data_IF_395969742990
#
_entry.id   IF_395969742990
#
_cell.length_a   1.000
_cell.length_b   1.000
_cell.length_c   1.000
_cell.angle_alpha   90.00
_cell.angle_beta   90.00
_cell.angle_gamma   90.00
#
_symmetry.space_group_name_H-M   'P 1'
#
loop_
_entity.id
_entity.type
_entity.pdbx_description
1 polymer ?
#
# COMPACT_ATOMS: atom_id res chain seq x y z
N UNK A 1 -16.11 46.47 11.83
CA UNK A 1 -16.36 48.21 10.91
C UNK A 1 -16.14 47.71 9.37
N UNK A 2 -17.07 48.10 8.48
CA UNK A 2 -17.34 47.44 7.38
C UNK A 2 -15.73 48.15 5.87
N UNK A 3 -15.82 47.23 5.64
CA UNK A 3 -14.91 47.11 4.39
C UNK A 3 -14.90 48.79 3.44
N UNK A 4 -15.88 49.27 3.39
CA UNK A 4 -16.48 50.50 2.85
C UNK A 4 -15.10 51.69 3.19
N UNK A 5 -14.69 51.87 4.37
CA UNK A 5 -13.51 52.93 4.73
C UNK A 5 -12.64 52.21 3.99
N UNK A 6 -12.17 51.52 3.78
CA UNK A 6 -10.67 51.09 2.89
C UNK A 6 -10.80 51.56 1.60
N UNK A 7 -11.53 51.17 0.52
CA UNK A 7 -11.32 51.57 -0.26
C UNK A 7 -11.22 53.44 -0.91
N UNK A 8 -11.69 54.40 0.49
CA UNK A 8 -11.46 55.61 0.25
C UNK A 8 -9.92 55.93 0.77
N UNK A 9 -9.33 55.28 1.64
CA UNK A 9 -7.55 55.79 2.01
C UNK A 9 -6.63 54.79 0.86
N UNK A 10 -7.39 53.85 -0.14
CA UNK A 10 -6.66 53.53 -1.04
C UNK A 10 -6.61 54.42 -2.10
N UNK A 11 -7.73 55.50 -2.77
CA UNK A 11 -8.01 56.30 -3.01
C UNK A 11 -7.42 57.62 -3.09
N UNK A 12 -7.27 57.82 -2.34
CA UNK A 12 -6.42 59.16 -1.45
C UNK A 12 -4.49 58.61 -1.70
N UNK A 13 -4.15 57.24 -1.24
CA UNK A 13 -2.67 57.29 -1.64
C UNK A 13 -2.39 57.28 -3.07
N UNK A 14 -2.83 57.01 -3.75
CA UNK A 14 -2.63 56.30 -4.96
C UNK A 14 -2.56 58.04 -6.05
N UNK A 15 -3.34 59.05 -5.52
CA UNK A 15 -3.18 60.35 -6.29
C UNK A 15 -2.28 60.86 -5.85
N UNK A 16 -1.38 60.70 -4.10
CA UNK A 16 -0.22 62.05 -4.40
C UNK A 16 1.18 60.89 -4.42
N UNK A 17 0.96 60.28 -5.25
CA UNK A 17 2.72 60.01 -6.39
C UNK A 17 3.62 59.52 -4.63
N UNK A 18 3.48 59.04 -3.78
CA UNK A 18 3.65 58.28 -2.66
C UNK A 18 4.02 56.71 -2.30
N UNK A 19 5.15 56.62 -3.03
CA UNK A 19 5.03 55.18 -2.88
C UNK A 19 4.67 54.14 -4.00
N UNK A 20 5.68 52.85 -4.35
CA UNK A 20 5.56 52.15 -5.16
C UNK A 20 4.72 50.97 -4.72
N UNK A 21 3.67 50.26 -5.89
CA UNK A 21 2.80 48.87 -5.27
C UNK A 21 3.48 47.77 -4.86
N UNK A 22 4.97 47.81 -4.54
CA UNK A 22 5.82 46.57 -3.78
C UNK A 22 5.44 46.74 -2.37
N UNK A 23 5.85 48.58 -1.93
CA UNK A 23 6.07 48.61 -1.06
C UNK A 23 4.60 48.45 0.18
N UNK A 24 3.25 48.91 -0.69
CA UNK A 24 2.00 48.64 0.31
C UNK A 24 1.79 47.07 0.18
N UNK A 25 2.42 46.84 -0.99
CA UNK A 25 2.03 45.11 -0.63
C UNK A 25 2.73 43.90 0.68
N UNK A 26 3.94 45.12 0.71
CA UNK A 26 4.65 44.21 1.60
C UNK A 26 4.47 44.18 3.14
N UNK A 27 3.69 45.37 3.36
CA UNK A 27 3.07 45.95 4.70
C UNK A 27 1.72 45.47 5.28
N UNK A 28 1.14 45.05 4.03
CA UNK A 28 -0.36 44.12 4.41
C UNK A 28 -0.07 42.59 4.61
N UNK A 29 0.60 42.11 4.10
CA UNK A 29 1.13 40.53 4.30
C UNK A 29 2.32 40.45 5.85
N UNK A 30 2.65 41.85 6.51
CA UNK A 30 3.45 41.95 7.74
C UNK A 30 2.44 41.84 9.40
N UNK A 31 1.05 41.89 8.85
CA UNK A 31 0.38 41.89 9.93
C UNK A 31 -0.18 40.96 9.82
N UNK A 32 -0.52 39.58 9.17
CA UNK A 32 -1.46 38.80 8.76
C UNK A 32 -0.38 37.39 9.27
N UNK A 33 1.01 37.19 8.98
CA UNK A 33 2.00 36.25 9.49
C UNK A 33 3.11 36.47 10.09
N UNK A 34 2.90 36.08 11.48
CA UNK A 34 4.60 36.29 12.01
C UNK A 34 5.12 35.31 11.65
N UNK A 35 6.20 35.73 11.23
CA UNK A 35 7.43 34.57 10.13
C UNK A 35 7.62 34.98 8.85
N UNK A 36 7.25 35.34 8.25
CA UNK A 36 7.11 35.77 7.09
C UNK A 36 8.15 37.01 6.10
N UNK A 37 7.94 37.49 7.31
CA UNK A 37 9.62 38.32 7.40
C UNK A 37 10.61 37.99 7.47
N UNK A 38 11.00 37.00 8.42
CA UNK A 38 12.41 36.34 8.71
C UNK A 38 12.69 35.32 7.31
N UNK A 39 11.54 34.69 6.88
CA UNK A 39 11.58 33.66 5.18
C UNK A 39 11.78 34.91 4.70
N UNK A 40 11.17 36.05 4.19
CA UNK A 40 12.14 37.21 3.44
C UNK A 40 13.39 38.06 3.63
N UNK A 41 13.59 37.70 4.28
CA UNK A 41 14.53 38.32 5.11
C UNK A 41 16.05 37.18 5.16
N UNK A 42 15.80 36.01 5.11
CA UNK A 42 16.47 34.89 5.02
C UNK A 42 16.62 34.38 3.39
N UNK A 43 15.57 34.91 2.76
CA UNK A 43 15.62 34.48 1.10
C UNK A 43 16.47 35.74 0.45
N UNK A 44 16.47 36.73 0.75
CA UNK A 44 17.14 37.98 0.72
C UNK A 44 18.59 38.27 0.69
N UNK A 45 18.89 37.57 1.85
CA UNK A 45 20.07 37.37 2.69
C UNK A 45 21.28 36.31 1.67
N UNK A 46 20.41 35.57 1.04
CA UNK A 46 21.13 34.09 0.29
C UNK A 46 21.06 35.13 -1.62
N UNK A 47 20.59 36.00 -1.88
CA UNK A 47 20.92 36.90 -3.33
C UNK A 47 21.53 37.87 -2.93
N UNK A 48 22.03 38.48 -1.69
CA UNK A 48 23.27 39.64 -1.59
C UNK A 48 24.13 39.14 -1.08
N UNK A 49 24.46 37.85 -0.87
CA UNK A 49 25.76 37.38 -0.65
C UNK A 49 26.61 36.73 -1.42
N UNK A 50 27.36 37.46 -2.61
CA UNK A 50 28.17 37.13 -3.36
C UNK A 50 29.54 36.63 -2.87
N UNK A 51 29.40 35.91 -2.06
CA UNK A 51 30.16 34.47 -1.21
C UNK A 51 30.68 33.28 -2.45
N UNK A 52 31.62 32.87 -2.95
CA UNK A 52 32.05 31.69 -3.63
C UNK A 52 31.17 30.28 -3.28
N UNK A 53 31.00 29.84 -4.38
CA UNK A 53 30.22 28.58 -5.15
C UNK A 53 31.49 27.43 -3.57
N UNK A 54 31.35 27.75 -2.47
CA UNK A 54 31.56 26.91 -1.47
C UNK A 54 30.65 25.88 -1.43
N UNK A 55 30.82 24.84 -1.75
CA UNK A 55 29.98 23.43 -1.86
C UNK A 55 29.11 23.30 -0.93
N UNK A 56 28.08 23.48 -0.59
CA UNK A 56 27.06 24.20 0.29
C UNK A 56 26.78 22.28 0.36
N UNK A 57 26.76 21.98 2.10
CA UNK A 57 26.86 20.78 2.57
C UNK A 57 25.74 20.58 3.24
N UNK A 58 24.42 19.95 3.15
CA UNK A 58 23.56 19.77 4.21
C UNK A 58 23.95 18.29 4.88
N UNK A 59 24.16 18.31 6.11
CA UNK A 59 25.06 17.28 7.05
C UNK A 59 23.66 16.07 7.68
N UNK A 60 24.12 14.86 7.26
CA UNK A 60 22.87 14.32 8.03
C UNK A 60 24.13 12.89 8.29
N UNK A 61 22.98 12.31 9.34
CA UNK A 61 23.61 11.12 9.99
C UNK A 61 24.79 10.52 9.25
N UNK A 62 24.41 10.27 8.10
CA UNK A 62 24.42 8.78 7.33
C UNK A 62 25.79 10.03 6.09
N UNK A 63 26.04 11.02 6.19
CA UNK A 63 26.69 11.78 5.65
C UNK A 63 26.58 12.89 4.69
N UNK A 64 27.41 13.54 4.04
CA UNK A 64 26.54 15.22 3.82
C UNK A 64 26.08 14.98 2.09
N UNK A 65 24.77 15.56 2.52
CA UNK A 65 24.19 15.75 0.83
C UNK A 65 24.40 17.06 0.44
N UNK A 66 25.17 16.74 -1.45
CA UNK A 66 25.43 17.95 -1.67
C UNK A 66 24.50 18.24 -2.80
N UNK A 67 24.59 19.62 -3.30
CA UNK A 67 23.77 19.48 -5.06
C UNK A 67 22.48 19.06 -4.92
N UNK A 68 21.58 19.70 -3.42
CA UNK A 68 20.34 19.35 -3.57
C UNK A 68 19.43 19.76 -4.52
N UNK A 69 18.11 19.63 -4.95
CA UNK A 69 17.33 20.33 -5.70
C UNK A 69 15.47 20.14 -4.85
N UNK A 70 14.79 21.13 -5.23
CA UNK A 70 13.69 20.99 -4.43
C UNK A 70 13.68 20.13 -3.25
N UNK A 71 14.32 20.78 -2.36
CA UNK A 71 14.13 20.85 -0.78
C UNK A 71 13.18 21.03 -0.10
N UNK A 72 12.57 20.59 0.84
CA UNK A 72 11.12 20.34 1.44
C UNK A 72 11.82 19.97 2.96
N UNK A 73 10.96 21.14 4.26
CA UNK A 73 11.07 20.76 5.05
C UNK A 73 10.38 21.27 5.94
N UNK A 74 10.26 20.34 7.16
CA UNK A 74 9.30 20.49 8.22
C UNK A 74 9.46 22.25 9.02
N UNK A 75 8.04 22.24 10.11
CA UNK A 75 7.88 23.42 10.47
C UNK A 75 9.39 24.14 11.47
N UNK A 76 9.78 23.43 11.70
CA UNK A 76 11.01 23.28 12.65
C UNK A 76 12.27 23.58 11.72
N UNK A 77 12.31 23.59 10.42
CA UNK A 77 13.22 23.79 9.19
C UNK A 77 14.38 22.41 9.11
N UNK A 78 13.72 21.10 9.59
CA UNK A 78 14.75 19.87 9.15
C UNK A 78 14.43 19.67 7.87
N UNK A 79 15.30 19.33 7.19
CA UNK A 79 14.58 18.79 6.03
C UNK A 79 14.38 17.35 5.92
N UNK A 80 12.83 17.69 5.08
CA UNK A 80 11.94 16.58 5.07
C UNK A 80 12.20 15.74 4.16
N UNK A 81 12.63 16.15 2.59
CA UNK A 81 12.84 15.37 1.28
C UNK A 81 13.30 16.05 0.53
N UNK A 82 13.94 15.61 -0.65
CA UNK A 82 14.97 16.25 -1.37
C UNK A 82 15.13 15.38 -2.76
N UNK A 83 15.84 15.99 -3.89
CA UNK A 83 16.24 15.56 -5.20
C UNK A 83 17.34 16.06 -4.96
N UNK A 84 18.55 15.41 -5.58
CA UNK A 84 20.19 15.27 -5.75
C UNK A 84 20.34 15.21 -7.42
N UNK A 85 21.12 16.41 -7.74
CA UNK A 85 22.00 16.60 -9.07
C UNK A 85 22.67 15.47 -9.22
N UNK A 86 23.65 15.00 -8.48
CA UNK A 86 24.64 14.55 -8.54
C UNK A 86 25.00 13.40 -7.37
N UNK A 87 25.93 12.47 -7.69
CA UNK A 87 26.25 11.33 -6.94
C UNK A 87 26.32 11.84 -5.40
N UNK A 88 26.15 10.83 -4.23
CA UNK A 88 26.25 11.21 -3.27
C UNK A 88 26.23 9.66 -2.70
N UNK A 89 27.18 9.48 -1.61
CA UNK A 89 27.54 8.35 -1.02
C UNK A 89 27.05 7.99 0.21
N UNK A 90 26.21 7.65 0.79
CA UNK A 90 26.00 7.61 2.19
C UNK A 90 26.00 5.74 3.05
N UNK A 91 26.67 6.48 4.24
CA UNK A 91 27.15 5.27 4.68
C UNK A 91 25.77 4.92 5.85
N UNK A 92 25.57 3.71 5.90
CA UNK A 92 24.10 3.36 6.80
C UNK A 92 24.27 2.28 7.27
N UNK A 93 24.12 1.70 8.71
CA UNK A 93 24.57 0.54 9.18
C UNK A 93 23.92 -0.77 8.16
N UNK A 94 22.95 -0.30 7.20
CA UNK A 94 22.55 -1.16 5.90
C UNK A 94 23.32 -1.69 5.06
N UNK A 95 24.60 -0.82 4.81
CA UNK A 95 25.53 -0.61 3.62
C UNK A 95 25.91 0.61 3.10
N UNK A 96 26.42 0.65 1.95
CA UNK A 96 26.62 1.62 1.39
C UNK A 96 25.48 2.28 0.13
N UNK A 97 24.76 3.49 0.22
CA UNK A 97 23.80 3.97 -0.38
C UNK A 97 23.67 4.98 -1.12
N UNK A 98 23.90 4.69 -2.50
CA UNK A 98 23.80 5.39 -3.35
C UNK A 98 22.55 6.39 -3.42
N UNK A 99 21.62 7.80 -3.27
CA UNK A 99 20.76 7.68 -3.80
C UNK A 99 20.30 8.27 -5.41
N UNK A 100 18.84 8.26 -6.02
CA UNK A 100 18.70 8.81 -7.46
C UNK A 100 19.30 10.18 -7.60
N UNK A 101 19.76 10.47 -8.57
CA UNK A 101 20.47 11.69 -9.41
C UNK A 101 20.31 11.49 -10.36
N UNK A 102 19.79 10.71 -11.37
CA UNK A 102 19.55 10.90 -12.64
C UNK A 102 17.45 10.51 -12.76
N UNK A 103 17.04 11.34 -14.11
CA UNK A 103 15.58 11.13 -14.00
C UNK A 103 15.32 10.65 -15.43
N UNK A 104 16.52 10.76 -16.77
CA UNK A 104 16.24 10.62 -18.04
C UNK A 104 15.87 9.46 -18.33
N UNK A 105 15.65 8.22 -17.56
CA UNK A 105 15.13 7.01 -18.50
C UNK A 105 13.85 6.63 -18.30
N UNK A 106 13.31 6.18 -19.07
CA UNK A 106 11.46 5.80 -19.58
C UNK A 106 11.42 5.31 -18.85
N UNK A 107 11.90 4.12 -17.64
CA UNK A 107 11.70 3.41 -16.31
C UNK A 107 11.68 4.00 -15.39
N UNK A 108 12.49 5.17 -15.30
CA UNK A 108 12.84 5.81 -13.76
C UNK A 108 11.77 6.67 -13.40
N UNK A 109 11.02 6.22 -11.85
CA UNK A 109 10.39 6.98 -11.52
C UNK A 109 10.94 8.70 -10.97
N UNK A 110 10.25 9.97 -11.58
CA UNK A 110 10.45 11.07 -10.94
C UNK A 110 9.86 11.04 -9.81
N UNK A 111 10.74 11.03 -8.51
CA UNK A 111 10.42 11.08 -7.10
C UNK A 111 11.67 11.21 -6.69
N UNK A 112 11.46 12.13 -5.27
CA UNK A 112 12.78 12.67 -4.46
C UNK A 112 13.41 11.57 -4.22
N UNK A 113 14.63 11.70 -4.36
CA UNK A 113 15.97 10.77 -3.89
C UNK A 113 15.80 10.28 -2.71
N UNK A 114 16.07 11.35 -1.28
CA UNK A 114 15.67 11.22 -0.27
C UNK A 114 14.44 11.41 0.93
N UNK A 115 14.25 11.01 1.31
CA UNK A 115 13.59 11.64 2.59
C UNK A 115 14.00 11.26 4.22
N UNK A 116 13.10 11.92 5.09
CA UNK A 116 13.89 12.10 6.69
C UNK A 116 12.53 12.29 7.35
N UNK A 117 12.58 11.52 8.27
CA UNK A 117 11.78 11.92 9.88
C UNK A 117 12.15 13.63 10.56
N UNK A 118 11.89 13.81 11.02
CA UNK A 118 11.60 15.28 12.00
C UNK A 118 13.11 14.94 12.94
N UNK A 119 13.69 13.78 13.86
CA UNK A 119 14.92 12.92 14.25
C UNK A 119 16.05 12.76 13.21
N UNK A 120 16.13 13.42 12.04
CA UNK A 120 17.25 13.07 10.89
C UNK A 120 17.09 11.40 10.75
N UNK A 121 16.41 10.24 10.54
CA UNK A 121 16.60 9.24 10.53
C UNK A 121 15.67 9.43 9.08
N UNK A 122 16.54 8.12 8.01
CA UNK A 122 15.80 7.99 6.76
C UNK A 122 14.47 7.95 6.96
N UNK A 123 13.48 8.08 6.31
CA UNK A 123 12.28 7.75 5.96
C UNK A 123 11.86 6.74 4.48
N UNK A 124 12.90 7.40 3.67
CA UNK A 124 12.86 6.49 2.18
C UNK A 124 13.91 7.17 1.46
N UNK A 125 14.88 5.95 0.91
CA UNK A 125 15.65 6.43 0.39
C UNK A 125 15.26 5.75 -1.45
N UNK A 126 15.13 6.17 -2.25
CA UNK A 126 15.40 5.95 -3.80
C UNK A 126 16.53 5.57 -4.63
N UNK A 127 17.00 4.69 -4.95
CA UNK A 127 18.43 4.13 -5.11
C UNK A 127 18.84 4.83 -6.84
N UNK A 128 19.68 4.92 -7.21
CA UNK A 128 20.06 5.39 -8.31
C UNK A 128 20.67 4.03 -9.51
N UNK A 129 20.35 3.21 -8.56
CA UNK A 129 20.88 1.32 -9.75
C UNK A 129 20.40 0.68 -8.39
N UNK A 130 20.03 -0.39 -8.65
CA UNK A 130 19.84 -1.67 -7.67
C UNK A 130 21.41 -1.87 -6.70
N UNK A 131 21.36 -1.96 -5.48
CA UNK A 131 21.84 -1.87 -4.59
C UNK A 131 21.53 -2.79 -3.59
N UNK A 132 22.78 -3.62 -3.15
CA UNK A 132 23.28 -4.50 -2.15
C UNK A 132 22.82 -3.87 -0.78
N UNK A 133 21.61 -3.92 0.25
CA UNK A 133 21.29 -3.86 1.24
C UNK A 133 21.53 -4.55 2.34
N UNK A 134 22.28 -4.90 3.63
CA UNK A 134 22.47 -5.95 4.33
C UNK A 134 20.78 -5.74 5.46
N UNK A 135 19.98 -6.68 5.28
CA UNK A 135 19.07 -6.87 6.11
C UNK A 135 18.78 -8.00 6.91
N UNK A 136 17.80 -8.05 7.75
CA UNK A 136 17.34 -8.95 8.48
C UNK A 136 17.07 -10.49 7.73
N UNK A 137 17.08 -10.68 6.74
CA UNK A 137 17.01 -12.02 5.66
C UNK A 137 17.81 -12.07 5.24
N UNK A 138 19.28 -11.34 5.37
CA UNK A 138 20.16 -11.44 4.52
C UNK A 138 20.75 -10.53 3.97
N UNK A 139 21.97 -10.31 2.64
CA UNK A 139 21.52 -9.32 1.56
C UNK A 139 20.73 -9.15 0.39
N UNK A 140 20.16 -8.35 0.49
CA UNK A 140 18.93 -7.84 -0.71
C UNK A 140 18.94 -6.82 -1.95
N UNK A 141 19.38 -6.98 -2.99
CA UNK A 141 19.26 -6.10 -3.79
C UNK A 141 18.14 -5.31 -3.81
N UNK A 142 18.55 -3.93 -4.02
CA UNK A 142 16.88 -3.19 -3.35
C UNK A 142 17.18 -2.02 -4.25
N UNK A 143 16.27 -1.38 -5.06
CA UNK A 143 16.00 0.23 -5.77
C UNK A 143 15.36 1.34 -4.72
N UNK A 144 14.19 1.08 -3.98
CA UNK A 144 13.92 1.61 -2.84
C UNK A 144 13.98 0.97 -1.32
N UNK A 145 14.23 1.91 -0.70
CA UNK A 145 14.27 1.40 0.92
C UNK A 145 13.24 2.03 1.98
N UNK A 146 12.53 1.79 2.47
CA UNK A 146 11.62 2.73 3.16
C UNK A 146 11.73 2.46 4.60
N UNK A 147 11.82 3.08 6.03
CA UNK A 147 12.40 2.72 7.06
C UNK A 147 11.28 3.43 8.42
N UNK A 148 11.46 2.86 9.02
CA UNK A 148 10.65 3.75 10.69
C UNK A 148 11.23 4.89 10.89
N UNK A 149 10.73 5.03 11.95
CA UNK A 149 11.36 6.60 12.63
C UNK A 149 12.78 6.68 13.57
N UNK A 150 12.77 4.92 14.27
CA UNK A 150 13.77 4.46 14.73
C UNK A 150 15.06 3.94 13.87
N UNK A 151 14.74 4.17 12.52
CA UNK A 151 15.59 4.23 11.75
C UNK A 151 15.83 2.83 10.90
N UNK A 152 14.84 1.74 11.88
CA UNK A 152 14.87 0.58 10.82
C UNK A 152 14.19 -0.29 10.04
N UNK A 153 14.83 -0.75 9.15
CA UNK A 153 14.31 -1.19 7.62
C UNK A 153 12.57 -1.39 7.88
N UNK A 154 11.71 -0.75 7.17
CA UNK A 154 10.54 -1.09 7.11
C UNK A 154 10.00 -1.78 5.96
N UNK A 155 10.37 -1.40 4.69
CA UNK A 155 9.82 -2.33 3.43
C UNK A 155 11.37 -1.96 2.34
N UNK A 156 11.55 -3.12 1.74
CA UNK A 156 12.52 -3.24 0.95
C UNK A 156 11.69 -3.31 -0.60
N UNK A 157 11.95 -2.68 -2.14
CA UNK A 157 11.90 -2.91 -3.20
C UNK A 157 13.15 -3.30 -4.02
N UNK A 158 12.94 -4.62 -4.39
CA UNK A 158 14.03 -5.03 -5.10
C UNK A 158 14.15 -4.24 -6.09
N UNK A 159 12.82 -3.95 -7.36
CA UNK A 159 12.41 -2.67 -8.19
C UNK A 159 11.60 -1.99 -7.77
N UNK A 160 11.96 -0.29 -8.67
CA UNK A 160 10.99 0.75 -7.99
C UNK A 160 10.95 1.68 -9.78
N UNK A 161 10.93 0.63 -10.89
CA UNK A 161 10.61 1.27 -12.21
C UNK A 161 8.48 1.47 -12.49
N UNK A 162 8.95 2.60 -13.41
CA UNK A 162 7.67 3.39 -13.56
C UNK A 162 6.55 2.86 -14.65
N UNK A 163 5.90 2.33 -14.43
CA UNK A 163 4.94 1.44 -15.36
C UNK A 163 4.51 2.72 -16.29
N UNK A 164 4.61 2.70 -17.81
CA UNK A 164 4.24 3.45 -19.09
C UNK A 164 3.87 2.99 -19.80
N UNK A 165 2.83 3.33 -21.19
CA UNK A 165 2.83 2.78 -22.36
C UNK A 165 4.31 2.08 -23.34
N UNK A 166 5.01 2.57 -22.22
CA UNK A 166 6.54 1.95 -23.57
C UNK A 166 6.94 0.96 -22.13
N UNK A 167 6.87 1.14 -21.15
CA UNK A 167 7.48 0.37 -20.25
C UNK A 167 6.38 -1.02 -19.27
N UNK A 168 5.50 -1.90 -19.56
CA UNK A 168 4.99 -2.75 -19.01
C UNK A 168 5.25 -3.37 -17.42
N UNK A 169 4.35 -3.80 -16.73
CA UNK A 169 4.36 -5.26 -15.51
C UNK A 169 5.68 -5.99 -16.19
N UNK A 170 4.72 -6.59 -17.54
CA UNK A 170 5.81 -7.69 -18.09
C UNK A 170 7.05 -7.38 -17.91
N UNK A 171 7.67 -5.78 -18.64
CA UNK A 171 8.68 -5.58 -18.99
C UNK A 171 9.71 -5.43 -17.28
N UNK A 172 9.11 -5.27 -16.11
CA UNK A 172 9.65 -5.37 -15.04
C UNK A 172 9.40 -6.05 -14.13
N UNK A 173 8.61 -7.20 -14.62
CA UNK A 173 8.85 -8.83 -14.31
C UNK A 173 9.98 -9.69 -14.77
N UNK A 174 10.40 -8.90 -16.10
CA UNK A 174 11.80 -9.88 -16.52
C UNK A 174 12.93 -9.29 -15.95
N UNK A 175 13.30 -7.97 -15.28
CA UNK A 175 14.15 -7.86 -14.28
C UNK A 175 14.37 -8.08 -13.58
N UNK A 176 12.98 -8.57 -12.62
CA UNK A 176 13.20 -9.31 -11.23
C UNK A 176 13.83 -10.46 -11.43
N UNK A 177 14.45 -10.57 -10.28
CA UNK A 177 14.97 -11.20 -9.39
C UNK A 177 14.70 -12.11 -8.74
N UNK A 178 14.70 -13.69 -8.81
CA UNK A 178 14.23 -14.41 -7.85
C UNK A 178 15.14 -14.07 -6.15
N UNK A 179 14.10 -14.04 -5.09
CA UNK A 179 14.74 -13.90 -4.46
C UNK A 179 14.93 -15.43 -3.43
N UNK A 180 16.02 -15.57 -2.65
CA UNK A 180 15.46 -16.79 -1.50
C UNK A 180 14.96 -16.43 -0.69
N UNK A 181 14.23 -17.39 0.10
CA UNK A 181 13.11 -17.10 1.32
C UNK A 181 13.01 -18.06 2.37
N UNK A 182 13.68 -17.75 3.49
CA UNK A 182 13.60 -18.49 4.41
C UNK A 182 12.33 -18.32 5.18
N UNK A 183 11.41 -19.03 4.80
CA UNK A 183 9.87 -18.71 5.51
C UNK A 183 9.63 -19.30 6.37
N UNK A 184 8.84 -19.80 7.38
CA UNK A 184 8.62 -20.76 8.87
C UNK A 184 8.17 -22.37 8.50
N UNK A 185 7.59 -22.90 6.94
CA UNK A 185 7.42 -23.61 6.27
C UNK A 185 8.08 -23.79 4.73
N UNK A 186 8.87 -23.08 4.87
CA UNK A 186 10.52 -23.94 4.20
C UNK A 186 11.43 -22.97 3.64
N UNK A 187 12.15 -23.29 2.71
CA UNK A 187 13.19 -22.24 1.61
C UNK A 187 12.27 -21.97 0.32
N UNK A 188 12.25 -21.01 0.31
CA UNK A 188 11.59 -20.89 -1.62
C UNK A 188 12.71 -19.69 -2.18
N UNK A 189 12.24 -19.77 -3.40
CA UNK A 189 12.99 -19.05 -4.41
C UNK A 189 12.30 -17.80 -5.16
N UNK A 190 11.82 -16.81 -5.73
CA UNK A 190 10.73 -16.25 -5.42
C UNK A 190 11.12 -14.85 -5.79
N UNK A 191 10.66 -14.50 -6.91
CA UNK A 191 10.37 -12.98 -7.40
C UNK A 191 9.50 -12.44 -6.85
N UNK A 192 9.88 -11.41 -5.99
CA UNK A 192 9.05 -10.42 -5.09
C UNK A 192 8.92 -9.16 -5.60
N UNK A 193 8.11 -8.54 -5.00
CA UNK A 193 7.91 -6.85 -5.28
C UNK A 193 8.12 -6.34 -4.18
N UNK A 194 7.91 -6.24 -3.00
CA UNK A 194 8.03 -6.21 -1.63
C UNK A 194 8.19 -6.58 -0.47
N UNK A 195 9.28 -6.41 -0.05
CA UNK A 195 9.38 -6.97 1.61
C UNK A 195 9.10 -6.47 2.53
N UNK A 196 7.88 -6.53 3.21
CA UNK A 196 7.90 -5.46 4.74
C UNK A 196 8.72 -6.21 6.15
N UNK A 197 9.24 -5.33 6.99
CA UNK A 197 9.47 -5.93 8.43
C UNK A 197 8.86 -5.27 9.15
N UNK A 198 8.82 -6.11 10.13
CA UNK A 198 8.67 -5.19 11.55
C UNK A 198 10.10 -4.60 12.45
N UNK A 199 9.58 -3.48 13.12
CA UNK A 199 10.56 -2.43 13.78
C UNK A 199 11.64 -3.56 14.16
N UNK A 200 11.71 -4.92 14.81
CA UNK A 200 12.73 -5.51 15.38
C UNK A 200 13.25 -7.08 14.02
N UNK A 201 13.22 -6.58 12.92
CA UNK A 201 13.51 -7.23 11.50
C UNK A 201 12.79 -8.45 11.12
N UNK A 202 11.74 -8.78 12.01
CA UNK A 202 10.95 -10.15 11.23
C UNK A 202 10.22 -10.03 10.43
N UNK A 203 9.89 -10.62 9.76
CA UNK A 203 9.62 -10.34 8.12
C UNK A 203 7.84 -10.31 9.08
N UNK A 204 7.07 -9.02 8.21
CA UNK A 204 5.75 -8.91 8.22
C UNK A 204 5.26 -8.88 6.95
N UNK A 205 5.55 -9.04 6.11
CA UNK A 205 4.57 -9.45 5.07
C UNK A 205 5.70 -9.56 3.54
N UNK A 206 5.06 -10.23 2.51
CA UNK A 206 5.74 -10.69 0.81
C UNK A 206 4.62 -10.12 0.45
N UNK A 207 5.49 -9.41 -0.90
CA UNK A 207 4.39 -9.33 -2.57
C UNK A 207 4.95 -9.92 -3.00
N UNK A 208 4.46 -11.12 -3.73
CA UNK A 208 5.12 -11.39 -5.00
C UNK A 208 4.48 -10.94 -6.12
N UNK A 209 5.29 -10.49 -7.33
CA UNK A 209 5.02 -10.83 -8.63
C UNK A 209 3.80 -11.22 -8.99
N UNK A 210 3.05 -10.66 -10.06
CA UNK A 210 1.87 -11.11 -10.25
C UNK A 210 2.18 -12.76 -11.80
N UNK A 211 1.96 -13.74 -11.32
CA UNK A 211 2.33 -15.12 -11.64
C UNK A 211 2.93 -15.66 -11.29
N UNK A 212 3.99 -14.87 -10.04
CA UNK A 212 3.74 -16.14 -8.94
C UNK A 212 3.45 -16.25 -8.05
N UNK A 213 3.25 -17.87 -7.96
CA UNK A 213 2.99 -18.23 -6.73
C UNK A 213 3.87 -18.90 -5.52
N UNK A 214 3.52 -19.17 -4.25
CA UNK A 214 3.97 -19.61 -3.44
C UNK A 214 2.72 -21.59 -3.01
N UNK A 215 4.26 -22.57 -2.70
CA UNK A 215 3.03 -23.52 -2.41
C UNK A 215 3.30 -23.76 -0.89
N UNK A 216 2.52 -23.48 -0.02
CA UNK A 216 2.82 -23.54 1.16
C UNK A 216 2.15 -24.86 1.85
N UNK A 217 2.50 -26.08 2.77
CA UNK A 217 1.73 -26.67 3.37
C UNK A 217 0.78 -26.19 4.66
N UNK A 218 -0.34 -25.62 4.42
CA UNK A 218 -1.37 -25.39 5.63
C UNK A 218 -2.16 -25.99 5.27
N UNK A 219 -2.69 -26.04 6.58
CA UNK A 219 -4.15 -27.06 6.91
C UNK A 219 -4.18 -28.48 6.46
N UNK A 220 -3.10 -28.96 6.90
CA UNK A 220 -3.17 -30.79 6.69
C UNK A 220 -2.84 -30.67 5.16
N UNK A 221 -2.53 -29.80 4.23
CA UNK A 221 -2.70 -30.30 2.97
C UNK A 221 -1.38 -28.53 2.02
N UNK A 222 -1.71 -28.73 0.99
CA UNK A 222 -1.06 -27.72 -0.11
C UNK A 222 -1.75 -26.46 -0.31
N UNK A 223 -1.21 -25.51 -0.01
CA UNK A 223 -2.16 -24.58 -0.67
C UNK A 223 -1.31 -23.77 -1.20
N UNK A 224 -1.79 -22.89 -2.80
CA UNK A 224 -1.13 -22.46 -3.94
C UNK A 224 -1.67 -20.66 -3.12
N UNK A 225 -1.16 -19.68 -3.25
CA UNK A 225 -1.11 -18.53 -2.38
C UNK A 225 -0.73 -17.88 -3.81
N UNK A 226 -1.01 -16.79 -4.19
CA UNK A 226 -0.80 -15.78 -5.02
C UNK A 226 -0.91 -14.35 -4.37
N UNK A 227 -0.55 -13.61 -4.94
CA UNK A 227 -0.20 -12.07 -4.17
C UNK A 227 0.77 -11.82 -3.21
N UNK A 228 0.36 -12.70 -2.30
CA UNK A 228 1.32 -12.51 -1.22
C UNK A 228 0.73 -12.80 0.40
N UNK A 229 1.50 -12.88 1.32
CA UNK A 229 1.27 -13.33 2.31
C UNK A 229 2.13 -12.24 3.66
N UNK A 230 0.85 -12.32 4.97
CA UNK A 230 1.91 -11.29 5.78
C UNK A 230 1.76 -12.64 7.45
N UNK A 231 2.41 -12.17 7.89
CA UNK A 231 3.05 -12.93 9.35
C UNK A 231 3.25 -12.21 10.74
N UNK A 232 2.80 -12.33 11.39
CA UNK A 232 2.70 -11.87 12.90
C UNK A 232 4.33 -12.07 13.42
N UNK A 233 4.69 -11.20 14.29
CA UNK A 233 6.06 -11.03 15.23
C UNK A 233 6.60 -12.84 15.24
N UNK A 234 5.77 -13.62 15.75
CA UNK A 234 6.60 -15.07 16.02
C UNK A 234 6.40 -15.82 14.96
N UNK A 235 6.37 -15.15 13.86
CA UNK A 235 6.52 -16.03 12.19
C UNK A 235 4.98 -16.66 12.16
N UNK A 236 4.15 -16.69 12.56
CA UNK A 236 3.22 -17.55 12.09
C UNK A 236 2.34 -16.81 11.58
N UNK A 237 1.14 -17.31 10.67
CA UNK A 237 0.93 -16.89 9.24
C UNK A 237 -0.23 -15.90 9.88
N UNK A 238 -0.31 -14.50 9.26
CA UNK A 238 -1.72 -13.54 10.18
C UNK A 238 -2.31 -13.59 8.61
N UNK A 239 -1.68 -13.66 7.15
CA UNK A 239 -3.15 -13.31 6.18
C UNK A 239 -2.55 -13.99 4.78
N UNK A 240 -3.41 -14.63 3.86
CA UNK A 240 -3.01 -14.91 2.99
C UNK A 240 -3.34 -14.42 1.86
N UNK A 241 -3.27 -14.70 0.32
CA UNK A 241 -4.45 -14.87 -0.85
C UNK A 241 -4.64 -16.02 -1.62
N UNK A 242 -5.49 -16.60 -1.44
CA UNK A 242 -5.70 -18.09 -2.16
C UNK A 242 -5.55 -17.66 -3.02
N UNK A 243 -4.84 -18.33 -3.97
CA UNK A 243 -5.15 -18.54 -5.80
C UNK A 243 -6.56 -18.84 -6.68
N UNK A 244 -6.92 -19.67 -5.83
CA UNK A 244 -8.23 -20.47 -5.94
C UNK A 244 -9.21 -20.44 -4.82
N UNK A 245 -10.38 -20.42 -4.93
CA UNK A 245 -11.39 -20.88 -3.86
C UNK A 245 -10.68 -22.20 -2.68
N UNK A 246 -10.50 -21.48 -1.51
CA UNK A 246 -10.07 -22.25 -0.65
C UNK A 246 -10.95 -22.40 0.42
N UNK A 247 -11.71 -23.44 0.61
CA UNK A 247 -12.70 -24.16 1.56
C UNK A 247 -12.28 -24.01 2.76
N UNK A 248 -12.41 -23.09 4.21
CA UNK A 248 -11.83 -23.30 5.38
C UNK A 248 -13.14 -23.43 6.03
N UNK A 249 -13.05 -24.10 7.51
CA UNK A 249 -13.66 -24.29 8.70
C UNK A 249 -13.74 -22.91 9.06
N UNK A 250 -15.03 -22.22 9.13
CA UNK A 250 -15.43 -21.25 9.90
C UNK A 250 -16.43 -21.24 11.38
N UNK A 251 -16.73 -20.49 12.36
CA UNK A 251 -17.72 -20.76 12.99
C UNK A 251 -19.25 -21.10 12.78
N UNK A 252 -19.03 -20.47 11.49
CA UNK A 252 -20.67 -20.46 10.97
C UNK A 252 -20.63 -20.89 9.73
N UNK A 253 -19.77 -22.43 9.72
CA UNK A 253 -19.71 -23.72 8.61
C UNK A 253 -18.44 -23.44 7.77
N UNK A 254 -18.72 -24.33 6.82
CA UNK A 254 -17.39 -23.91 5.76
C UNK A 254 -17.86 -22.86 4.55
N UNK A 255 -16.54 -22.29 4.26
CA UNK A 255 -16.68 -20.87 3.35
C UNK A 255 -15.64 -21.01 2.59
N UNK A 256 -15.53 -20.33 1.15
CA UNK A 256 -14.76 -20.62 -0.02
C UNK A 256 -14.50 -19.37 0.06
N UNK A 257 -13.08 -19.21 0.41
CA UNK A 257 -12.20 -17.71 0.60
C UNK A 257 -11.49 -17.36 -0.60
N UNK A 258 -11.80 -16.29 -1.01
CA UNK A 258 -11.10 -15.96 -2.16
C UNK A 258 -12.38 -14.47 -2.74
N UNK A 259 -11.47 -13.85 -3.00
CA UNK A 259 -11.25 -12.04 -3.97
C UNK A 259 -11.41 -12.51 -5.14
N UNK A 260 -12.07 -12.47 -6.08
CA UNK A 260 -12.02 -12.30 -7.48
C UNK A 260 -11.46 -11.00 -7.78
N UNK A 261 -11.66 -9.99 -7.30
CA UNK A 261 -10.95 -8.58 -7.40
C UNK A 261 -10.00 -8.13 -6.45
N UNK A 262 -9.16 -9.07 -5.69
CA UNK A 262 -7.51 -8.74 -4.92
C UNK A 262 -6.94 -8.05 -6.45
N UNK A 263 -6.27 -7.26 -6.06
CA UNK A 263 -5.44 -6.42 -6.98
C UNK A 263 -3.84 -6.62 -6.89
N UNK A 264 -3.23 -7.46 -5.97
CA UNK A 264 -2.21 -7.84 -6.18
C UNK A 264 -1.04 -6.93 -5.73
N UNK A 265 -1.42 -5.48 -5.07
CA UNK A 265 -0.59 -4.28 -5.32
C UNK A 265 0.16 -4.54 -3.50
N UNK A 266 -0.42 -4.89 -2.62
CA UNK A 266 0.14 -5.39 -1.63
C UNK A 266 -0.13 -6.81 -0.94
N UNK A 267 0.88 -7.40 -0.41
CA UNK A 267 0.59 -8.63 0.55
C UNK A 267 0.09 -8.66 2.21
N UNK A 268 -0.14 -7.29 2.05
CA UNK A 268 -0.35 -7.33 3.96
C UNK A 268 -1.81 -7.73 4.60
N UNK A 269 -2.92 -7.19 3.46
CA UNK A 269 -3.74 -7.40 3.76
C UNK A 269 -4.29 -7.83 2.92
N UNK A 270 -4.78 -9.25 3.23
CA UNK A 270 -5.39 -10.18 1.85
C UNK A 270 -6.50 -11.09 2.52
N UNK A 271 -7.40 -11.83 1.59
CA UNK A 271 -8.78 -12.12 1.47
C UNK A 271 -8.21 -13.21 2.86
N UNK A 272 -7.71 -13.82 3.36
CA UNK A 272 -8.15 -14.77 4.51
C UNK A 272 -6.97 -14.59 5.78
N UNK A 273 -7.49 -14.48 6.48
CA UNK A 273 -6.77 -13.49 7.76
C UNK A 273 -7.43 -14.55 9.06
N UNK A 274 -6.03 -14.81 9.91
CA UNK A 274 -5.78 -15.57 11.30
C UNK A 274 -5.71 -14.56 12.33
N UNK A 275 -6.26 -15.08 12.90
CA UNK A 275 -5.64 -14.52 14.93
C UNK A 275 -4.69 -15.73 15.01
N UNK A 276 -3.95 -14.54 15.90
CA UNK A 276 -2.53 -15.60 16.49
C UNK A 276 -2.13 -16.85 16.94
N UNK A 277 -3.56 -17.54 17.33
CA UNK A 277 -4.00 -18.60 17.84
C UNK A 277 -4.07 -19.87 16.43
N UNK A 278 -4.41 -18.86 15.31
CA UNK A 278 -4.60 -19.60 14.03
C UNK A 278 -5.96 -20.16 13.88
N UNK A 279 -6.72 -19.31 14.36
CA UNK A 279 -8.57 -19.67 14.51
C UNK A 279 -8.64 -18.50 13.18
N UNK A 280 -9.80 -18.22 12.06
CA UNK A 280 -10.12 -17.39 11.30
C UNK A 280 -10.76 -16.47 11.34
N UNK A 281 -10.22 -15.20 11.58
CA UNK A 281 -10.11 -13.96 11.87
C UNK A 281 -11.19 -12.93 11.05
N UNK A 282 -11.04 -13.49 9.64
CA UNK A 282 -11.42 -12.82 8.99
C UNK A 282 -11.48 -13.88 6.92
N UNK A 283 -12.78 -13.33 6.42
CA UNK A 283 -12.21 -13.79 4.83
C UNK A 283 -13.38 -13.11 4.19
N UNK A 284 -13.29 -13.09 2.81
CA UNK A 284 -13.67 -12.64 1.65
C UNK A 284 -14.29 -13.63 0.51
N UNK A 285 -15.44 -13.42 0.61
CA UNK A 285 -15.98 -14.69 -0.16
C UNK A 285 -16.89 -14.16 -1.18
N UNK A 286 -15.99 -14.70 -2.78
CA UNK A 286 -17.33 -14.52 -4.12
C UNK A 286 -17.90 -14.83 -4.71
N UNK A 287 -18.32 -16.50 -3.88
CA UNK A 287 -19.46 -17.53 -4.12
C UNK A 287 -20.20 -17.62 -3.46
N UNK A 288 -20.01 -17.30 -2.25
CA UNK A 288 -20.81 -18.21 -1.07
C UNK A 288 -21.78 -17.43 -0.72
N UNK A 289 -23.25 -17.81 -0.78
CA UNK A 289 -24.58 -17.57 0.08
C UNK A 289 -24.41 -17.65 1.38
N UNK A 290 -25.03 -17.01 1.93
CA UNK A 290 -25.34 -17.34 3.47
C UNK A 290 -27.25 -17.24 3.74
N UNK A 291 -27.32 -17.97 4.43
CA UNK A 291 -28.57 -18.30 5.05
C UNK A 291 -28.74 -18.31 6.59
N UNK A 292 -29.11 -17.08 6.89
CA UNK A 292 -29.01 -16.87 8.20
C UNK A 292 -30.18 -17.06 9.30
N UNK A 293 -30.29 -17.96 10.25
CA UNK A 293 -31.68 -17.91 10.54
C UNK A 293 -31.67 -17.52 11.84
N UNK A 294 -32.68 -16.93 12.35
CA UNK A 294 -32.67 -16.85 13.79
C UNK A 294 -33.18 -17.21 14.87
N UNK A 295 -32.77 -17.77 15.20
CA UNK A 295 -33.47 -19.07 16.74
C UNK A 295 -34.41 -18.56 17.45
N UNK A 296 -34.90 -17.28 17.60
CA UNK A 296 -36.22 -16.84 18.39
C UNK A 296 -37.29 -16.46 17.59
N UNK A 297 -37.16 -16.15 16.90
CA UNK A 297 -38.31 -15.51 15.78
C UNK A 297 -38.35 -17.04 14.18
N UNK A 298 -37.45 -17.34 14.00
CA UNK A 298 -37.29 -18.25 12.70
C UNK A 298 -37.41 -17.17 11.75
N UNK A 299 -36.98 -16.25 11.56
CA UNK A 299 -36.40 -15.11 10.34
C UNK A 299 -35.57 -15.56 9.78
N UNK A 300 -35.11 -14.99 8.15
CA UNK A 300 -34.07 -15.88 7.63
C UNK A 300 -33.71 -14.87 7.03
N UNK A 301 -32.29 -14.38 7.11
CA UNK A 301 -31.73 -13.36 6.10
C UNK A 301 -31.19 -14.05 5.26
N UNK A 302 -30.80 -13.43 3.63
CA UNK A 302 -29.97 -14.18 2.82
C UNK A 302 -28.95 -13.18 2.40
N UNK A 303 -27.91 -13.24 2.43
CA UNK A 303 -26.34 -11.93 2.80
C UNK A 303 -25.84 -12.92 0.78
N UNK A 304 -25.32 -12.52 0.45
CA UNK A 304 -24.57 -13.30 -0.92
C UNK A 304 -23.63 -11.84 -1.77
N UNK A 305 -22.83 -12.39 -2.54
CA UNK A 305 -21.79 -11.39 -2.95
C UNK A 305 -22.89 -10.76 -4.14
N UNK A 306 -22.42 -9.46 -4.28
CA UNK A 306 -23.62 -8.68 -5.56
C UNK A 306 -23.11 -8.65 -6.25
N UNK A 307 -23.61 -7.99 -7.77
CA UNK A 307 -23.13 -8.15 -8.85
C UNK A 307 -23.23 -6.20 -9.70
N UNK A 308 -22.25 -5.60 -9.71
CA UNK A 308 -22.46 -4.42 -10.24
C UNK A 308 -21.90 -4.05 -11.67
N UNK A 309 -22.02 -3.10 -12.65
CA UNK A 309 -21.65 -2.50 -13.98
C UNK A 309 -20.05 -2.35 -13.95
N UNK A 310 -19.18 -2.85 -14.56
CA UNK A 310 -17.94 -2.52 -14.23
C UNK A 310 -17.46 -1.22 -14.74
N UNK A 311 -16.66 -0.31 -13.59
CA UNK A 311 -15.98 1.22 -13.84
C UNK A 311 -15.15 1.37 -15.22
N UNK A 312 -14.59 -0.08 -15.69
CA UNK A 312 -13.52 0.15 -16.51
C UNK A 312 -14.10 0.57 -18.49
N UNK A 313 -15.39 0.33 -18.23
CA UNK A 313 -16.42 0.36 -19.74
C UNK A 313 -16.41 -0.99 -20.14
N UNK A 314 -17.77 -1.09 -20.94
CA UNK A 314 -18.11 -2.24 -21.77
C UNK A 314 -19.58 -2.66 -20.66
N UNK A 315 -20.30 -3.23 -21.25
CA UNK A 315 -21.80 -4.06 -20.60
C UNK A 315 -20.79 -4.98 -19.45
N UNK A 316 -20.04 -5.20 -19.14
CA UNK A 316 -19.32 -6.19 -18.21
C UNK A 316 -20.00 -6.00 -16.76
N UNK A 317 -20.26 -6.92 -15.99
CA UNK A 317 -20.58 -7.48 -14.48
C UNK A 317 -19.44 -7.46 -14.05
N UNK A 318 -19.19 -6.34 -12.52
CA UNK A 318 -18.04 -7.23 -11.45
C UNK A 318 -18.82 -7.93 -10.34
N UNK A 319 -18.41 -8.74 -9.73
CA UNK A 319 -19.00 -9.48 -8.36
C UNK A 319 -18.57 -8.64 -7.43
N UNK A 320 -18.97 -7.95 -6.76
CA UNK A 320 -18.99 -7.37 -5.41
C UNK A 320 -19.04 -8.44 -3.65
N UNK A 321 -17.60 -9.03 -3.52
CA UNK A 321 -17.52 -10.28 -2.60
C UNK A 321 -18.21 -9.32 -1.63
N UNK A 322 -18.60 -10.31 -0.52
CA UNK A 322 -19.02 -10.10 1.15
C UNK A 322 -17.56 -10.78 1.89
N UNK A 323 -17.62 -9.50 2.83
CA UNK A 323 -16.50 -9.81 3.46
C UNK A 323 -17.09 -10.15 4.90
N UNK A 324 -16.53 -11.32 5.90
CA UNK A 324 -16.82 -11.93 6.93
C UNK A 324 -15.68 -11.89 7.68
N UNK A 325 -15.86 -11.40 9.10
CA UNK A 325 -15.09 -11.50 10.24
C UNK A 325 -15.85 -11.89 11.25
N UNK A 326 -14.76 -12.36 12.29
CA UNK A 326 -15.22 -13.34 13.49
C UNK A 326 -14.08 -12.58 14.52
N UNK A 327 -15.08 -11.91 15.68
CA UNK A 327 -14.26 -11.33 16.89
C UNK A 327 -15.28 -11.67 18.18
N UNK A 328 -14.66 -12.54 18.93
CA UNK A 328 -15.50 -13.16 20.11
C UNK A 328 -16.65 -13.99 19.96
N UNK A 329 -17.98 -14.00 20.59
CA UNK A 329 -18.78 -15.11 19.68
C UNK A 329 -19.89 -14.08 18.96
N UNK A 330 -19.41 -13.03 18.19
CA UNK A 330 -19.91 -12.51 16.83
C UNK A 330 -19.51 -12.41 15.85
N UNK A 331 -20.31 -12.67 14.52
CA UNK A 331 -19.93 -12.66 13.03
C UNK A 331 -20.47 -11.41 12.32
N UNK A 332 -19.29 -11.02 12.05
CA UNK A 332 -19.68 -9.44 11.07
C UNK A 332 -19.63 -9.62 9.87
N UNK A 333 -20.75 -9.31 8.73
CA UNK A 333 -20.70 -9.49 7.55
C UNK A 333 -20.93 -8.14 6.90
N UNK A 334 -19.86 -7.82 6.17
CA UNK A 334 -20.15 -6.78 5.01
C UNK A 334 -20.17 -6.83 3.82
N UNK A 335 -21.72 -5.94 2.93
CA UNK A 335 -21.66 -6.81 1.74
C UNK A 335 -22.52 -4.95 0.79
N UNK A 336 -22.34 -5.04 0.34
CA UNK A 336 -22.78 -4.12 -1.29
C UNK A 336 -24.08 -4.41 -1.17
N UNK A 337 -25.13 -4.21 -1.29
CA UNK A 337 -26.64 -3.77 -1.65
C UNK A 337 -27.24 -2.43 -2.38
N UNK A 338 -28.37 -2.65 -3.14
CA UNK A 338 -29.00 -1.06 -3.75
C UNK A 338 -28.31 -0.14 -2.69
N UNK A 339 -28.59 -0.20 -1.25
CA UNK A 339 -28.20 1.53 -0.32
C UNK A 339 -27.08 1.57 -0.33
N UNK A 340 -25.86 0.78 -1.03
CA UNK A 340 -24.59 0.38 -0.88
C UNK A 340 -24.26 0.06 0.23
N UNK A 341 -22.92 0.00 0.78
CA UNK A 341 -22.11 -0.67 1.92
C UNK A 341 -23.08 -0.75 2.96
N UNK A 342 -23.32 -2.40 3.46
CA UNK A 342 -24.18 -2.67 4.98
C UNK A 342 -23.06 -3.56 5.75
N UNK A 343 -23.11 -3.53 7.03
CA UNK A 343 -22.67 -4.17 8.16
C UNK A 343 -24.02 -4.93 8.45
N UNK A 344 -23.51 -6.14 8.84
CA UNK A 344 -24.48 -6.80 9.44
C UNK A 344 -23.72 -7.59 11.05
N UNK A 345 -24.37 -7.79 12.08
CA UNK A 345 -23.58 -8.02 13.36
C UNK A 345 -24.99 -9.47 13.37
N UNK A 346 -24.13 -10.60 13.96
CA UNK A 346 -24.45 -11.56 14.45
C UNK A 346 -24.29 -12.41 15.25
N UNK A 347 -24.76 -12.65 16.49
CA UNK A 347 -24.35 -13.57 17.89
C UNK A 347 -24.32 -14.64 17.08
N UNK A 348 -23.54 -15.66 17.45
CA UNK A 348 -23.64 -17.01 16.90
C UNK A 348 -24.23 -17.99 17.71
N UNK A 349 -24.65 -17.53 18.91
CA UNK A 349 -25.53 -17.88 19.60
C UNK A 349 -27.09 -17.98 19.55
N UNK A 350 -27.46 -16.61 18.83
CA UNK A 350 -28.33 -16.74 18.32
C UNK A 350 -29.23 -16.64 16.86
N UNK A 351 -27.93 -17.20 16.09
CA UNK A 351 -28.40 -17.66 14.69
C UNK A 351 -27.69 -18.46 14.65
N UNK A 352 -28.13 -19.31 13.34
CA UNK A 352 -27.89 -20.52 12.55
C UNK A 352 -27.46 -20.26 11.20
N UNK A 353 -26.39 -20.42 10.76
CA UNK A 353 -26.08 -20.48 9.15
C UNK A 353 -26.25 -21.64 8.35
N UNK A 354 -26.51 -21.78 7.41
CA UNK A 354 -26.52 -22.56 6.09
C UNK A 354 -25.47 -21.54 4.98
N UNK A 355 -24.55 -22.44 4.95
CA UNK A 355 -23.92 -21.95 3.67
C UNK A 355 -23.61 -22.74 2.26
N UNK A 356 -24.49 -21.76 1.08
CA UNK A 356 -24.59 -22.49 -0.16
C UNK A 356 -23.52 -21.88 -1.14
N UNK A 357 -22.55 -22.78 -1.60
CA UNK A 357 -21.60 -22.11 -2.80
C UNK A 357 -22.52 -22.39 -4.02
N UNK A 358 -22.62 -20.84 -4.57
CA UNK A 358 -23.44 -20.59 -6.07
C UNK A 358 -22.25 -20.68 -7.20
N UNK A 359 -21.16 -20.69 -7.01
CA UNK A 359 -19.71 -21.60 -8.46
C UNK A 359 -20.49 -22.95 -8.93
N UNK A 360 -20.61 -23.69 -7.25
CA UNK A 360 -21.19 -25.33 -7.64
C UNK A 360 -22.70 -25.79 -8.33
N UNK A 361 -23.48 -24.98 -8.06
CA UNK A 361 -24.44 -24.83 -8.14
C UNK A 361 -24.81 -24.76 -9.88
N UNK A 362 -24.10 -24.09 -10.48
CA UNK A 362 -24.47 -23.85 -11.73
C UNK A 362 -23.94 -25.24 -12.90
N UNK A 363 -23.42 -25.99 -12.06
CA UNK A 363 -23.45 -27.38 -12.72
C UNK A 363 -24.21 -28.73 -12.86
N UNK A 364 -24.90 -28.70 -12.55
CA UNK A 364 -26.13 -29.76 -12.19
C UNK A 364 -27.63 -29.14 -12.76
N UNK A 365 -27.46 -28.75 -13.72
CA UNK A 365 -28.71 -28.49 -15.27
C UNK A 365 -28.53 -29.63 -15.93
N UNK A 366 -28.31 -31.11 -16.00
CA UNK A 366 -28.16 -31.85 -16.73
C UNK A 366 -29.22 -31.92 -17.82
N UNK A 367 -28.80 -30.95 -18.43
CA UNK A 367 -30.35 -31.32 -20.31
C UNK A 367 -29.91 -32.50 -20.79
N UNK A 368 -30.80 -33.21 -20.94
CA UNK A 368 -30.56 -34.41 -22.11
C UNK A 368 -30.31 -35.53 -21.46
N UNK A 369 -31.69 -36.14 -20.68
CA UNK A 369 -31.75 -37.32 -20.88
C UNK A 369 -33.26 -37.79 -21.90
N UNK A 370 -32.31 -38.11 -22.94
CA UNK A 370 -33.03 -38.45 -24.12
C UNK A 370 -32.34 -39.26 -25.11
N UNK A 371 -31.27 -39.88 -24.75
CA UNK A 371 -30.69 -40.77 -26.16
C UNK A 371 -29.46 -42.27 -25.22
N UNK A 372 -29.85 -42.77 -24.60
CA UNK A 372 -29.34 -43.64 -23.72
C UNK A 372 -29.87 -44.75 -24.29
N UNK A 373 -30.33 -45.24 -25.24
CA UNK A 373 -30.84 -46.73 -25.75
C UNK A 373 -30.01 -47.05 -26.82
N UNK A 374 -28.61 -48.06 -26.38
CA UNK A 374 -27.82 -48.60 -27.36
C UNK A 374 -26.68 -49.73 -26.84
N UNK A 375 -27.36 -50.42 -26.44
CA UNK A 375 -27.09 -52.07 -26.17
C UNK A 375 -25.49 -52.36 -26.22
N UNK A 376 -24.65 -52.60 -25.62
CA UNK A 376 -23.56 -53.27 -26.05
C UNK A 376 -23.71 -54.66 -25.13
N UNK A 377 -23.45 -55.90 -25.48
CA UNK A 377 -23.88 -57.24 -24.53
C UNK A 377 -23.33 -57.24 -23.16
#
# INVERSE_FOLDING_TARGET
>A
MSIIKWDKLIFELQNNQLCSYKQIFSCYFAILIPGLIDAILRKNRQEENGLGKENLCYETKYGCLKEISSPEYYSNGTLMECSLEKEVILKTPYGILIPQYTTEAVRKKYTKSIAFYQNGNLKRIAMERQTPVNTPLGQLKAELVTFYEDGSIKRIFPLNGKITGYWTEENELELAQAIPLELPFGKYDKKVISLQFYEKGQLKSLTLWPKEFLMVPLYGGRVKIRFGMAFYPNGKVKSFEPAYPLFINTPIGRIAAFDKNANGINGDDNSLAFYEDGSVASLITSSDRLLINNKRNNTIDILEPSIRPSMIGGNDEEVVPLRICFKEEMCFIYGYYKEGWKEHIYPLSEYDFEICNMAVTLKTVCGDCNSCQGGCH
#
